data_IF_480693741295
#
_entry.id   IF_480693741295
#
_cell.length_a   1.000
_cell.length_b   1.000
_cell.length_c   1.000
_cell.angle_alpha   90.00
_cell.angle_beta   90.00
_cell.angle_gamma   90.00
#
_symmetry.space_group_name_H-M   'P 1'
#
loop_
_entity.id
_entity.type
_entity.pdbx_description
1 polymer ?
#
# COMPACT_ATOMS: atom_id res chain seq x y z
N UNK A 1 8.36 5.59 -24.75
CA UNK A 1 8.24 4.01 -22.55
C UNK A 1 9.64 4.46 -22.19
N UNK A 2 9.59 5.48 -20.97
CA UNK A 2 11.03 5.10 -20.22
C UNK A 2 10.51 3.32 -20.01
N UNK A 3 12.08 2.79 -19.89
CA UNK A 3 12.10 1.13 -19.87
C UNK A 3 11.76 0.88 -17.98
N UNK A 4 10.53 0.62 -18.23
CA UNK A 4 9.92 -0.17 -16.73
C UNK A 4 10.85 -0.63 -15.47
N UNK A 5 12.09 -1.65 -16.17
CA UNK A 5 12.99 -2.18 -15.27
C UNK A 5 13.87 -1.15 -15.31
N UNK A 6 14.64 -0.44 -15.68
CA UNK A 6 15.55 0.71 -15.42
C UNK A 6 15.52 1.33 -14.39
N UNK A 7 13.62 2.14 -14.38
CA UNK A 7 13.44 2.91 -13.65
C UNK A 7 13.21 1.99 -12.09
N UNK A 8 12.78 0.80 -12.46
CA UNK A 8 12.10 -0.15 -11.40
C UNK A 8 13.72 0.13 -10.26
N UNK A 9 14.97 -0.66 -11.01
CA UNK A 9 16.18 -1.00 -10.29
C UNK A 9 16.89 0.56 -10.00
N UNK A 10 16.32 1.88 -10.49
CA UNK A 10 16.63 2.91 -9.84
C UNK A 10 16.49 3.25 -8.12
N UNK A 11 15.50 2.77 -8.27
CA UNK A 11 14.87 2.91 -6.96
C UNK A 11 14.33 2.00 -5.46
N UNK A 12 14.13 0.78 -6.47
CA UNK A 12 13.92 0.02 -5.59
C UNK A 12 15.54 -1.23 -5.37
N UNK A 13 15.86 -0.92 -4.32
CA UNK A 13 16.89 -1.72 -3.94
C UNK A 13 17.05 -3.07 -3.01
N UNK A 14 15.97 -3.53 -2.12
CA UNK A 14 15.67 -4.72 -1.80
C UNK A 14 14.09 -5.15 -1.85
N UNK A 15 14.11 -6.44 -2.80
CA UNK A 15 12.86 -7.19 -2.57
C UNK A 15 12.89 -8.10 -1.44
N UNK A 16 12.03 -8.09 -0.58
CA UNK A 16 12.12 -8.21 1.02
C UNK A 16 10.84 -9.16 0.99
N UNK A 17 11.28 -10.50 1.61
CA UNK A 17 9.68 -10.80 2.17
C UNK A 17 9.59 -10.59 4.35
N UNK A 18 8.72 -10.06 4.99
CA UNK A 18 8.18 -10.13 5.59
C UNK A 18 7.67 -11.59 6.50
N UNK A 19 8.83 -12.06 7.83
CA UNK A 19 8.77 -12.75 8.56
C UNK A 19 7.45 -12.70 9.31
N UNK A 20 6.92 -13.75 10.05
CA UNK A 20 6.07 -13.90 11.35
C UNK A 20 6.11 -12.48 12.02
N UNK A 21 7.54 -12.40 12.82
CA UNK A 21 8.11 -12.00 13.79
C UNK A 21 8.59 -11.01 13.04
N UNK A 22 7.41 -10.35 11.99
CA UNK A 22 7.90 -8.76 11.61
C UNK A 22 9.44 -8.54 10.85
N UNK A 23 10.41 -9.39 10.84
CA UNK A 23 11.42 -9.44 10.42
C UNK A 23 11.27 -9.55 9.03
N UNK A 24 13.15 -9.23 7.82
CA UNK A 24 12.51 -8.88 6.63
C UNK A 24 13.41 -9.78 6.34
N UNK A 25 13.48 -10.44 5.31
CA UNK A 25 14.53 -11.69 5.03
C UNK A 25 14.60 -11.17 3.31
N UNK A 26 15.62 -11.14 2.44
CA UNK A 26 15.80 -11.08 1.09
C UNK A 26 15.02 -11.95 0.23
N UNK A 27 14.03 -11.38 -0.64
CA UNK A 27 13.66 -12.67 -1.65
C UNK A 27 14.56 -12.79 -2.80
N UNK A 28 14.64 -14.24 -2.78
CA UNK A 28 15.44 -14.81 -3.88
C UNK A 28 15.21 -15.12 -4.90
N UNK A 29 13.65 -15.22 -5.16
CA UNK A 29 12.71 -15.94 -6.02
C UNK A 29 12.24 -14.59 -7.01
N UNK A 30 11.91 -15.14 -7.86
CA UNK A 30 10.96 -14.44 -9.13
C UNK A 30 9.71 -13.40 -8.34
N UNK A 31 9.38 -12.37 -8.38
CA UNK A 31 8.46 -11.46 -7.88
C UNK A 31 7.14 -12.31 -7.80
N UNK A 32 6.59 -12.43 -8.96
CA UNK A 32 5.12 -13.16 -9.20
C UNK A 32 4.97 -14.52 -8.70
N UNK A 33 6.15 -15.42 -8.74
CA UNK A 33 6.13 -16.87 -8.25
C UNK A 33 6.13 -16.81 -7.16
N UNK A 34 6.95 -16.08 -6.43
CA UNK A 34 7.76 -15.71 -4.69
C UNK A 34 6.35 -15.24 -4.04
N UNK A 35 5.81 -14.49 -4.69
CA UNK A 35 4.81 -13.74 -3.85
C UNK A 35 3.36 -14.83 -3.66
N UNK A 36 2.81 -15.12 -4.58
CA UNK A 36 1.56 -16.22 -4.31
C UNK A 36 2.34 -17.73 -3.33
N UNK A 37 3.71 -18.17 -3.60
CA UNK A 37 3.86 -18.87 -2.65
C UNK A 37 4.38 -19.13 -0.88
N UNK A 38 4.77 -17.46 -0.93
CA UNK A 38 5.53 -17.11 0.35
C UNK A 38 3.83 -16.85 0.67
N UNK A 39 3.12 -15.73 0.46
CA UNK A 39 2.21 -15.48 1.26
C UNK A 39 0.74 -16.63 1.37
N UNK A 40 0.76 -17.50 0.50
CA UNK A 40 -0.16 -18.39 0.85
C UNK A 40 0.72 -19.65 1.17
N UNK A 41 1.64 -20.55 1.13
CA UNK A 41 2.25 -21.75 1.33
C UNK A 41 3.32 -21.36 2.88
N UNK A 42 3.46 -20.07 2.95
CA UNK A 42 4.94 -19.76 3.99
C UNK A 42 4.09 -18.45 5.15
N UNK A 43 2.84 -18.29 4.89
CA UNK A 43 2.64 -16.90 5.65
C UNK A 43 3.66 -16.13 5.40
N UNK A 44 4.05 -15.46 4.58
CA UNK A 44 5.18 -14.34 4.45
C UNK A 44 4.91 -13.26 3.30
N UNK A 45 4.99 -12.01 3.96
CA UNK A 45 4.27 -11.05 3.03
C UNK A 45 5.80 -10.71 2.38
N UNK A 46 4.96 -9.76 0.97
CA UNK A 46 6.35 -8.69 0.32
C UNK A 46 6.56 -7.37 0.65
N UNK A 47 7.36 -7.13 0.75
CA UNK A 47 8.30 -5.37 1.29
C UNK A 47 9.36 -5.39 0.18
N UNK A 48 9.11 -4.53 -0.42
CA UNK A 48 9.96 -3.21 -1.49
C UNK A 48 10.81 -2.84 -0.36
N UNK A 49 11.81 -2.81 -0.65
CA UNK A 49 13.15 -1.38 0.13
C UNK A 49 13.10 -0.60 -1.96
N UNK A 50 12.87 0.98 -1.24
CA UNK A 50 13.19 2.06 -2.28
C UNK A 50 13.90 3.04 -1.28
N UNK A 51 14.55 3.31 -2.33
CA UNK A 51 15.53 4.62 -2.01
C UNK A 51 15.01 5.91 -2.91
N UNK A 52 14.85 6.61 -2.14
CA UNK A 52 14.43 8.17 -3.34
C UNK A 52 14.96 8.85 -2.55
N UNK A 53 16.41 9.73 -3.20
CA UNK A 53 16.93 11.04 -2.65
C UNK A 53 17.71 10.61 -1.73
N UNK A 54 17.95 9.67 -1.42
CA UNK A 54 19.07 9.33 -0.29
C UNK A 54 18.08 8.41 1.16
N UNK A 55 16.64 8.57 0.55
CA UNK A 55 15.89 8.39 2.28
C UNK A 55 15.40 6.94 1.72
N UNK A 56 14.81 6.01 2.77
CA UNK A 56 14.66 5.09 2.48
C UNK A 56 12.98 4.80 2.76
N UNK A 57 12.44 4.25 1.39
CA UNK A 57 11.00 3.81 1.26
C UNK A 57 10.62 2.69 1.50
N UNK A 58 9.66 2.16 2.14
CA UNK A 58 8.95 0.49 2.14
C UNK A 58 7.59 0.56 1.48
N UNK A 59 7.45 -0.27 0.56
CA UNK A 59 6.16 -0.07 -0.62
C UNK A 59 5.69 -1.74 -0.32
N UNK A 60 4.80 -1.38 0.00
CA UNK A 60 3.67 -2.33 0.28
C UNK A 60 2.91 -2.58 -0.63
N UNK A 61 2.70 -4.09 -1.20
CA UNK A 61 1.40 -4.38 -2.05
C UNK A 61 0.30 -4.67 -1.75
N UNK A 62 -1.02 -3.88 -2.21
CA UNK A 62 -2.64 -4.42 -1.73
C UNK A 62 -2.80 -4.70 -2.58
N UNK A 63 -3.92 -5.52 -2.39
CA UNK A 63 -5.00 -6.15 -3.14
C UNK A 63 -6.52 -6.26 -2.64
N UNK A 64 -7.49 -6.18 -2.89
CA UNK A 64 -9.23 -6.10 -2.36
C UNK A 64 -10.55 -6.24 -3.72
N UNK A 65 -10.77 -5.98 -3.57
CA UNK A 65 -12.36 -5.76 -4.09
C UNK A 65 -13.02 -4.53 -4.53
N UNK A 66 -13.15 -4.24 -5.55
CA UNK A 66 -14.29 -3.26 -5.70
C UNK A 66 -15.69 -3.17 -5.91
N UNK A 67 -16.66 -2.44 -6.65
CA UNK A 67 -18.05 -2.60 -6.98
C UNK A 67 -17.65 -3.91 -8.33
N UNK A 68 -17.35 -3.38 -9.12
CA UNK A 68 -17.15 -3.92 -9.95
C UNK A 68 -16.22 -5.70 -10.26
N UNK A 69 -14.99 -5.49 -9.92
CA UNK A 69 -14.06 -6.43 -9.91
C UNK A 69 -12.58 -6.05 -8.85
N UNK A 70 -11.91 -6.50 -8.97
CA UNK A 70 -10.42 -6.63 -8.14
C UNK A 70 -9.84 -4.92 -8.50
N UNK A 71 -9.66 -4.84 -6.84
CA UNK A 71 -8.67 -3.55 -7.10
C UNK A 71 -7.58 -3.85 -6.84
N UNK A 72 -6.28 -2.85 -6.93
CA UNK A 72 -4.65 -3.44 -6.41
C UNK A 72 -4.02 -2.37 -6.28
N UNK A 73 -3.22 -2.04 -5.74
CA UNK A 73 -2.14 -1.11 -6.10
C UNK A 73 -1.19 -1.45 -4.93
N UNK A 74 -0.53 -0.14 -4.46
CA UNK A 74 1.63 -0.22 -3.63
C UNK A 74 1.10 0.87 -2.69
N UNK A 75 0.73 0.84 -1.45
CA UNK A 75 1.61 1.71 -0.81
C UNK A 75 3.10 2.08 -0.18
N UNK A 76 2.98 2.73 -0.69
CA UNK A 76 5.17 3.61 -0.14
C UNK A 76 4.66 4.20 1.58
N UNK A 77 5.27 3.64 2.34
CA UNK A 77 5.25 4.92 3.67
C UNK A 77 6.90 5.03 3.53
N UNK A 78 7.06 6.13 4.46
CA UNK A 78 8.65 6.45 4.72
C UNK A 78 9.33 5.78 5.96
N UNK A 79 10.48 5.93 5.69
CA UNK A 79 11.42 5.16 6.83
C UNK A 79 10.64 4.94 8.45
N UNK A 80 9.95 5.88 8.94
CA UNK A 80 9.45 6.45 9.92
C UNK A 80 8.45 5.40 10.13
N UNK A 81 7.76 3.88 8.85
CA UNK A 81 6.73 2.69 8.79
C UNK A 81 5.33 3.65 9.32
N UNK A 82 5.26 4.95 9.13
CA UNK A 82 3.61 5.09 9.55
C UNK A 82 2.97 6.41 8.80
N UNK A 83 4.27 7.42 8.17
CA UNK A 83 3.59 8.43 7.21
C UNK A 83 3.98 8.21 5.66
N UNK A 84 2.53 8.50 4.76
CA UNK A 84 2.27 7.47 3.15
C UNK A 84 3.07 8.83 2.37
N UNK A 85 4.17 7.88 1.71
CA UNK A 85 4.68 8.86 1.31
C UNK A 85 4.04 9.06 -0.70
N UNK A 86 3.75 7.65 -0.28
CA UNK A 86 2.56 7.79 -1.34
C UNK A 86 2.31 6.33 -2.12
N UNK A 87 1.05 6.71 -2.57
CA UNK A 87 -0.09 5.74 -2.98
C UNK A 87 0.11 5.33 -4.40
N UNK A 88 -0.07 3.76 -5.27
CA UNK A 88 -0.53 3.98 -6.38
C UNK A 88 -2.07 2.96 -6.50
N UNK A 89 -3.13 2.94 -7.51
CA UNK A 89 -4.01 2.04 -7.22
C UNK A 89 -4.36 1.91 -9.27
N UNK A 90 -4.98 0.52 -8.96
CA UNK A 90 -5.60 0.27 -10.37
C UNK A 90 -6.94 -0.23 -9.75
N UNK A 91 -7.34 -1.12 -10.95
CA UNK A 91 -8.52 -1.77 -11.27
C UNK A 91 -9.07 -2.54 -12.13
N UNK A 92 -9.56 -3.55 -12.33
CA UNK A 92 -10.33 -4.42 -13.72
C UNK A 92 -11.11 -3.81 -14.27
N UNK A 93 -12.21 -3.35 -13.80
CA UNK A 93 -13.48 -3.19 -14.60
C UNK A 93 -14.07 -2.06 -13.51
N UNK A 94 -13.59 -1.23 -12.92
CA UNK A 94 -14.64 -0.09 -12.17
C UNK A 94 -14.83 0.88 -13.15
N UNK A 95 -16.01 1.47 -13.16
CA UNK A 95 -16.67 3.12 -14.13
C UNK A 95 -16.24 3.30 -13.87
N UNK A 96 -15.23 3.89 -15.40
CA UNK A 96 -15.09 5.30 -15.95
C UNK A 96 -15.77 6.69 -14.68
N UNK A 97 -15.02 7.56 -14.35
CA UNK A 97 -15.45 9.06 -13.56
C UNK A 97 -16.30 8.55 -12.64
N UNK A 98 -16.97 7.41 -11.66
CA UNK A 98 -16.55 6.98 -10.90
C UNK A 98 -16.07 5.97 -10.21
N UNK A 99 -16.36 5.07 -9.55
CA UNK A 99 -15.10 3.82 -9.49
C UNK A 99 -13.63 3.88 -9.59
N UNK A 100 -13.24 3.99 -11.12
CA UNK A 100 -12.43 3.97 -11.53
C UNK A 100 -11.21 5.27 -11.26
N UNK A 101 -12.30 6.25 -11.01
CA UNK A 101 -11.42 7.22 -10.10
C UNK A 101 -10.24 7.25 -8.97
N UNK A 102 -10.29 5.86 -8.44
CA UNK A 102 -9.05 5.30 -7.63
C UNK A 102 -8.04 5.54 -8.18
N UNK A 103 -8.31 5.11 -9.72
CA UNK A 103 -6.37 5.36 -10.20
C UNK A 103 -6.01 7.19 -10.08
N UNK A 104 -6.91 8.05 -10.47
CA UNK A 104 -7.10 9.30 -10.51
C UNK A 104 -5.53 9.82 -9.93
N UNK A 105 -4.76 11.13 -10.36
CA UNK A 105 -4.00 11.79 -9.78
C UNK A 105 -4.38 12.38 -8.50
N UNK A 106 -6.08 13.00 -8.31
CA UNK A 106 -6.53 13.49 -7.51
C UNK A 106 -6.78 12.59 -6.10
N UNK A 107 -7.25 11.53 -6.41
CA UNK A 107 -7.51 10.69 -5.78
C UNK A 107 -6.06 10.25 -5.06
N UNK A 108 -5.13 9.75 -5.49
CA UNK A 108 -4.18 9.00 -5.13
C UNK A 108 -3.31 10.39 -4.41
N UNK A 109 -3.28 11.32 -4.80
CA UNK A 109 -2.39 13.12 -4.38
C UNK A 109 -3.09 13.07 -2.60
N UNK A 110 -3.98 12.64 -2.42
CA UNK A 110 -4.70 12.74 -1.10
C UNK A 110 -3.97 12.11 -0.26
N UNK A 111 -3.03 11.07 -0.16
CA UNK A 111 -2.68 10.20 0.40
C UNK A 111 -1.38 10.36 0.96
N UNK A 112 -0.66 11.09 0.40
CA UNK A 112 0.90 11.62 0.78
C UNK A 112 0.64 12.46 1.99
N UNK A 113 1.38 12.54 3.20
CA UNK A 113 1.57 12.46 4.63
C UNK A 113 0.52 12.27 5.43
N UNK A 114 -0.58 11.57 5.13
CA UNK A 114 -1.48 10.87 6.05
C UNK A 114 -0.73 9.77 6.61
N UNK A 115 -0.84 9.55 8.05
CA UNK A 115 -0.61 8.69 9.30
C UNK A 115 -1.20 6.83 8.83
N UNK A 116 -0.61 6.25 9.36
CA UNK A 116 -1.29 4.67 9.01
C UNK A 116 -1.49 4.62 10.15
N UNK A 117 -1.06 4.39 11.11
CA UNK A 117 -1.07 3.73 12.68
C UNK A 117 -2.01 4.66 13.97
N UNK A 118 -2.49 4.70 14.25
CA UNK A 118 -2.91 5.36 15.81
C UNK A 118 -2.46 4.08 17.01
N UNK A 119 -1.77 4.27 17.51
CA UNK A 119 -1.92 3.16 18.93
C UNK A 119 -1.38 1.93 18.19
N UNK A 120 -0.68 2.01 17.68
CA UNK A 120 -0.24 0.50 17.24
C UNK A 120 -1.29 -0.23 16.03
N UNK A 121 -2.13 0.28 15.77
CA UNK A 121 -3.79 -0.03 15.04
C UNK A 121 -3.09 0.34 13.52
N UNK A 122 -3.89 0.21 12.62
CA UNK A 122 -3.78 0.79 11.02
C UNK A 122 -4.88 1.04 11.49
N UNK A 123 -4.99 2.70 10.92
CA UNK A 123 -6.23 3.39 10.69
C UNK A 123 -6.39 4.05 9.71
N UNK A 124 -5.31 4.05 8.53
CA UNK A 124 -5.48 5.11 7.41
C UNK A 124 -6.62 3.74 6.50
N UNK A 125 -7.22 5.17 6.05
CA UNK A 125 -8.64 4.80 5.39
C UNK A 125 -9.06 5.77 4.42
N UNK A 126 -10.27 5.05 3.73
CA UNK A 126 -10.92 5.98 2.82
C UNK A 126 -12.60 6.38 3.63
N UNK A 127 -12.78 7.39 3.70
CA UNK A 127 -14.23 7.66 4.18
C UNK A 127 -15.46 8.24 3.19
N UNK A 128 -16.17 7.75 3.34
CA UNK A 128 -17.60 8.71 2.46
C UNK A 128 -17.36 9.97 2.24
N UNK A 129 -17.30 10.06 0.83
CA UNK A 129 -16.81 11.76 0.39
C UNK A 129 -18.10 13.12 0.75
N UNK A 130 -17.15 14.14 1.94
CA UNK A 130 -17.30 14.99 2.33
C UNK A 130 -17.63 14.43 3.84
N UNK A 131 -17.13 13.21 4.87
CA UNK A 131 -17.23 12.67 6.23
C UNK A 131 -15.70 12.34 6.49
N UNK A 132 -14.85 13.15 5.88
CA UNK A 132 -13.49 13.29 6.73
C UNK A 132 -13.77 14.05 8.33
N UNK A 133 -13.78 12.94 9.25
CA UNK A 133 -13.21 13.85 10.48
C UNK A 133 -12.03 13.87 11.25
N UNK A 134 -11.39 12.41 10.80
CA UNK A 134 -9.78 12.28 11.23
C UNK A 134 -8.78 12.62 9.79
N UNK A 135 -8.55 13.94 9.57
CA UNK A 135 -7.78 14.69 8.34
C UNK A 135 -6.35 13.78 8.35
N UNK A 136 -5.83 13.12 9.08
CA UNK A 136 -4.67 12.81 9.16
C UNK A 136 -4.61 11.03 8.93
N UNK A 137 -5.30 11.40 8.88
CA UNK A 137 -5.68 9.21 9.10
C UNK A 137 -6.47 8.90 7.51
N UNK A 138 -7.44 9.80 7.12
CA UNK A 138 -8.78 9.89 6.52
C UNK A 138 -8.20 10.44 4.90
N UNK A 139 -8.70 9.67 4.07
CA UNK A 139 -9.04 10.08 2.52
C UNK A 139 -10.10 10.64 2.33
N UNK A 140 -11.07 11.50 1.77
CA UNK A 140 -12.17 11.66 0.99
C UNK A 140 -12.38 10.77 0.04
N UNK A 141 -13.96 9.78 0.31
CA UNK A 141 -13.85 9.17 -1.04
C UNK A 141 -14.53 9.62 -2.23
N UNK A 142 -14.52 8.71 -3.46
CA UNK A 142 -15.03 9.05 -4.23
C UNK A 142 -16.84 9.93 -4.36
N UNK A 143 -16.91 10.44 -4.94
CA UNK A 143 -18.66 11.41 -5.35
C UNK A 143 -19.25 10.45 -6.15
N UNK A 144 -19.92 9.51 -6.25
CA UNK A 144 -20.65 8.58 -6.85
C UNK A 144 -19.97 7.08 -7.19
N UNK A 145 -18.79 6.79 -6.30
CA UNK A 145 -18.02 5.61 -6.19
C UNK A 145 -17.67 5.29 -4.60
N UNK A 146 -18.71 5.61 -4.35
CA UNK A 146 -18.93 4.99 -2.91
C UNK A 146 -18.45 3.58 -2.59
N UNK A 147 -19.13 2.66 -3.53
CA UNK A 147 -18.54 1.16 -3.20
C UNK A 147 -17.19 0.88 -3.08
N UNK A 148 -17.07 1.26 -4.18
CA UNK A 148 -15.27 0.82 -4.65
C UNK A 148 -14.37 2.05 -3.37
N UNK A 149 -14.94 2.92 -2.70
CA UNK A 149 -14.06 3.83 -2.14
C UNK A 149 -14.07 2.75 -0.41
N UNK A 150 -15.21 2.41 -0.24
CA UNK A 150 -15.23 1.23 0.77
C UNK A 150 -14.31 -0.27 0.49
N UNK A 151 -14.21 -0.30 -0.70
CA UNK A 151 -13.37 -1.09 -1.30
C UNK A 151 -12.02 -0.78 -1.02
N UNK A 152 -11.27 0.04 -1.10
CA UNK A 152 -10.17 0.73 -0.97
C UNK A 152 -9.99 0.63 0.60
N UNK A 153 -10.68 0.75 1.20
CA UNK A 153 -11.12 1.11 2.59
C UNK A 153 -11.06 -0.16 3.18
N UNK A 154 -11.05 -1.11 2.73
CA UNK A 154 -10.63 -2.40 3.64
C UNK A 154 -9.59 -2.83 2.62
N UNK A 155 -9.13 -3.09 1.58
CA UNK A 155 -8.02 -2.99 1.35
C UNK A 155 -7.08 -2.41 1.96
N UNK A 156 -7.11 -1.31 1.99
CA UNK A 156 -5.37 -0.48 3.38
C UNK A 156 -5.81 -1.31 4.14
N UNK A 157 -6.97 -1.25 5.59
CA UNK A 157 -7.03 -1.76 6.45
C UNK A 157 -6.63 -3.17 6.60
N UNK A 158 -7.39 -4.40 5.89
CA UNK A 158 -6.77 -5.42 5.91
C UNK A 158 -5.53 -6.05 5.67
N UNK A 159 -4.68 -5.65 4.03
CA UNK A 159 -3.66 -5.57 3.33
C UNK A 159 -2.18 -5.27 4.91
N UNK A 160 -2.91 -3.65 4.68
CA UNK A 160 -1.48 -3.11 6.29
C UNK A 160 -1.51 -3.38 7.17
N UNK A 161 -2.66 -4.40 8.07
CA UNK A 161 -2.92 -4.90 9.21
C UNK A 161 -1.80 -5.88 9.15
N UNK A 162 -1.53 -7.11 8.04
CA UNK A 162 -0.98 -7.92 7.80
C UNK A 162 0.58 -7.67 7.89
N UNK A 163 0.97 -6.33 7.74
CA UNK A 163 2.52 -6.01 7.85
C UNK A 163 2.66 -5.25 9.09
N UNK A 164 1.17 -5.40 10.45
CA UNK A 164 1.59 -5.10 11.69
C UNK A 164 2.71 -5.19 12.49
N UNK A 165 3.78 -6.24 12.53
CA UNK A 165 4.40 -6.61 13.22
C UNK A 165 5.90 -5.95 12.31
N UNK A 166 6.03 -5.82 11.06
CA UNK A 166 7.05 -5.05 10.94
C UNK A 166 6.73 -3.33 10.87
N UNK A 167 5.64 -3.05 11.09
CA UNK A 167 5.18 -1.63 11.04
C UNK A 167 5.66 -1.10 12.31
N UNK A 168 5.18 -2.06 13.36
CA UNK A 168 5.45 -1.73 14.92
C UNK A 168 6.78 -2.06 15.65
N UNK A 169 7.68 -2.33 14.85
CA UNK A 169 8.98 -3.13 15.33
C UNK A 169 9.53 -2.06 15.44
N UNK A 170 9.99 -1.39 15.99
CA UNK A 170 11.24 -0.26 16.69
C UNK A 170 12.97 -1.33 16.64
N UNK A 171 12.74 -1.99 16.25
CA UNK A 171 14.32 -2.79 15.91
C UNK A 171 14.79 -1.67 14.53
N UNK A 172 15.56 -1.26 14.67
CA UNK A 172 16.88 -0.43 13.96
C UNK A 172 17.22 -1.36 13.20
N UNK A 173 17.18 -2.32 12.02
CA UNK A 173 18.32 -3.13 11.49
C UNK A 173 19.61 -2.05 11.57
N UNK A 174 20.74 -2.35 12.09
CA UNK A 174 21.90 -2.01 12.03
C UNK A 174 22.34 -2.56 10.77
#
# INVERSE_FOLDING_TARGET
>A
VKDAETEYNKYVKGDMLMNVDGTLTENTGAFATAYEKEAKENNRLHVFVAEVDGEKKYVFPVYGAGLWGAIWGYVALNSDKDTVYGVYFSHASETPGLGAEIASAHFQGEFPGKKTLENGEVVLGVVKNGKVEKPDYQVDGISGGTITSVGVDAMLKACLSSYKNFLTNNNEEE
#
